data_IF_481374926529
#
_entry.id   IF_481374926529
#
_cell.length_a   1.000
_cell.length_b   1.000
_cell.length_c   1.000
_cell.angle_alpha   90.00
_cell.angle_beta   90.00
_cell.angle_gamma   90.00
#
_symmetry.space_group_name_H-M   'P 1'
#
loop_
_entity.id
_entity.type
_entity.pdbx_description
1 polymer ?
#
# COMPACT_ATOMS: atom_id res chain seq x y z
N UNK A 1 -2.45 0.30 17.73
CA UNK A 1 -3.28 -1.38 17.32
C UNK A 1 -2.68 -1.51 15.93
N UNK A 2 -2.27 -2.82 16.16
CA UNK A 2 -1.99 -3.89 14.73
C UNK A 2 -2.69 -3.92 13.73
N UNK A 3 -2.94 -3.70 12.71
CA UNK A 3 -3.50 -3.82 11.82
C UNK A 3 -3.12 -4.36 10.20
N UNK A 4 -4.13 -4.96 9.31
CA UNK A 4 -3.71 -5.68 8.17
C UNK A 4 -4.40 -4.34 7.14
N UNK A 5 -3.76 -4.68 5.79
CA UNK A 5 -4.52 -4.04 5.01
C UNK A 5 -4.14 -4.28 3.56
N UNK A 6 -5.28 -4.61 2.82
CA UNK A 6 -4.90 -4.84 1.38
C UNK A 6 -5.31 -3.81 0.78
N UNK A 7 -4.28 -3.26 0.12
CA UNK A 7 -4.22 -2.18 -0.97
C UNK A 7 -3.85 -2.29 -2.65
N UNK A 8 -4.56 -1.40 -3.41
CA UNK A 8 -4.03 -1.10 -4.40
C UNK A 8 -3.87 -0.07 -5.43
N UNK A 9 -2.99 0.42 -5.96
CA UNK A 9 -2.78 1.64 -6.83
C UNK A 9 -2.86 1.34 -8.13
N UNK A 10 -3.81 2.18 -8.88
CA UNK A 10 -3.89 2.27 -10.26
C UNK A 10 -3.47 3.75 -10.72
N UNK A 11 -2.43 3.98 -11.34
CA UNK A 11 -1.95 5.32 -12.30
C UNK A 11 -3.06 5.33 -13.15
N UNK A 12 -3.86 6.47 -13.75
CA UNK A 12 -4.41 6.73 -14.69
C UNK A 12 -3.66 6.62 -15.91
N UNK A 13 -4.12 6.69 -17.31
CA UNK A 13 -3.43 7.87 -18.84
C UNK A 13 -2.05 7.17 -18.38
N UNK A 14 -1.51 6.27 -17.86
CA UNK A 14 -0.31 5.61 -18.27
C UNK A 14 -0.33 4.21 -18.93
N UNK A 15 0.66 4.00 -19.91
CA UNK A 15 0.95 2.81 -20.47
C UNK A 15 1.85 2.23 -19.58
N UNK A 16 2.55 2.26 -18.75
CA UNK A 16 3.64 1.38 -17.94
C UNK A 16 3.21 1.83 -16.36
N UNK A 17 2.17 0.20 -15.92
CA UNK A 17 1.45 0.26 -14.69
C UNK A 17 2.91 0.01 -13.61
N UNK A 18 3.97 -1.13 -14.00
CA UNK A 18 5.12 -1.11 -13.36
C UNK A 18 5.69 -0.70 -12.27
N UNK A 19 6.40 0.61 -13.07
CA UNK A 19 6.87 1.71 -12.27
C UNK A 19 6.31 2.50 -11.33
N UNK A 20 4.96 3.28 -11.70
CA UNK A 20 4.26 3.54 -10.42
C UNK A 20 4.32 2.75 -9.06
N UNK A 21 3.44 1.36 -9.74
CA UNK A 21 3.41 0.64 -9.26
C UNK A 21 4.59 0.01 -7.45
N UNK A 22 5.44 0.07 -8.67
CA UNK A 22 6.84 -0.67 -7.69
C UNK A 22 7.23 0.70 -6.69
N UNK A 23 7.08 1.65 -7.39
CA UNK A 23 7.62 2.94 -6.29
C UNK A 23 6.69 3.29 -5.41
N UNK A 24 5.24 3.02 -5.29
CA UNK A 24 4.55 3.07 -4.45
C UNK A 24 4.39 2.19 -2.91
N UNK A 25 5.19 0.55 -3.61
CA UNK A 25 5.15 -0.38 -2.40
C UNK A 25 6.84 0.06 -2.23
N UNK A 26 7.77 0.60 -2.76
CA UNK A 26 9.02 0.81 -1.98
C UNK A 26 9.01 2.02 -0.88
N UNK A 27 7.96 2.77 -1.21
CA UNK A 27 8.28 3.71 -0.34
C UNK A 27 6.99 3.31 1.21
N UNK A 28 6.28 2.73 1.07
CA UNK A 28 5.75 1.83 2.18
C UNK A 28 7.15 0.99 2.94
N UNK A 29 7.53 0.18 1.87
CA UNK A 29 8.69 -0.03 2.52
C UNK A 29 9.67 0.81 3.63
N UNK A 30 10.16 1.91 2.59
CA UNK A 30 10.30 3.05 3.21
C UNK A 30 10.16 3.55 4.76
N UNK A 31 8.67 3.59 4.59
CA UNK A 31 8.16 3.79 6.43
C UNK A 31 8.15 2.86 6.77
N UNK A 32 9.00 2.06 6.76
CA UNK A 32 8.70 0.66 8.16
C UNK A 32 7.83 -0.47 8.19
N UNK A 33 7.06 -0.67 6.98
CA UNK A 33 5.62 -1.14 6.48
C UNK A 33 6.47 -2.77 5.60
N UNK A 34 5.71 -3.98 6.38
CA UNK A 34 6.03 -5.12 5.53
C UNK A 34 5.02 -5.01 4.49
N UNK A 35 5.57 -5.41 3.17
CA UNK A 35 5.00 -5.04 1.87
C UNK A 35 4.77 -6.86 1.85
N UNK A 36 3.47 -7.48 1.34
CA UNK A 36 3.47 -8.77 0.53
C UNK A 36 3.05 -8.10 -0.88
N UNK A 37 3.93 -8.50 -1.70
CA UNK A 37 3.16 -8.30 -3.11
C UNK A 37 2.34 -9.46 -3.67
N UNK A 38 0.66 -8.97 -3.96
CA UNK A 38 0.71 -10.29 -4.74
C UNK A 38 -0.16 -9.95 -6.02
N UNK A 39 -1.34 -10.46 -6.79
CA UNK A 39 -1.19 -10.33 -8.15
C UNK A 39 -1.78 -9.50 -8.70
N UNK A 40 -2.91 -8.72 -7.87
CA UNK A 40 -4.09 -8.04 -7.60
C UNK A 40 -3.76 -6.79 -6.84
N UNK A 41 -2.96 -6.93 -5.66
CA UNK A 41 -2.83 -6.68 -4.71
C UNK A 41 -2.00 -6.80 -3.88
N UNK A 42 -1.77 -5.22 -2.92
CA UNK A 42 -0.59 -5.99 -2.10
C UNK A 42 -0.87 -5.91 -0.41
N UNK A 43 -0.44 -6.84 0.63
CA UNK A 43 -1.17 -7.18 1.59
C UNK A 43 0.10 -6.39 2.34
N UNK A 44 -0.34 -5.14 3.45
CA UNK A 44 0.29 -4.83 4.86
C UNK A 44 0.20 -4.98 5.97
N UNK A 45 1.05 -5.02 6.72
CA UNK A 45 0.50 -4.92 8.17
C UNK A 45 1.95 -3.88 8.96
N UNK A 46 1.03 -3.52 9.85
CA UNK A 46 1.79 -2.22 10.79
C UNK A 46 0.55 -2.24 12.00
N UNK A 47 1.21 -0.88 12.71
CA UNK A 47 0.40 -0.52 13.53
C UNK A 47 0.13 0.67 12.80
N UNK A 48 -1.34 1.55 13.37
CA UNK A 48 -2.18 1.32 12.62
C UNK A 48 -1.99 2.90 12.38
N UNK A 49 -1.35 3.88 13.36
CA UNK A 49 -0.54 5.03 13.08
C UNK A 49 0.16 5.21 11.85
N UNK A 50 0.82 3.70 12.01
CA UNK A 50 2.34 3.88 10.45
C UNK A 50 1.74 3.40 9.21
N UNK A 51 0.35 2.76 9.53
CA UNK A 51 -0.23 2.65 7.81
C UNK A 51 -0.67 3.85 7.84
N UNK A 52 -1.95 4.31 8.11
CA UNK A 52 -2.17 5.89 7.90
C UNK A 52 -1.18 6.86 7.67
N UNK A 53 -0.50 6.77 7.87
CA UNK A 53 0.77 7.82 7.61
C UNK A 53 1.40 7.52 6.18
N UNK A 54 1.79 6.34 6.16
CA UNK A 54 2.90 5.47 5.27
C UNK A 54 1.39 6.04 3.96
N UNK A 55 0.51 5.48 3.75
CA UNK A 55 -0.44 5.81 2.84
C UNK A 55 -0.53 7.17 2.25
N UNK A 56 -0.72 7.93 3.51
CA UNK A 56 -0.98 9.78 2.89
C UNK A 56 0.44 9.81 2.36
N UNK A 57 1.18 9.80 3.05
CA UNK A 57 2.91 9.98 2.17
C UNK A 57 3.29 9.32 0.77
N UNK A 58 2.96 7.97 0.79
CA UNK A 58 3.10 7.28 -0.62
C UNK A 58 2.08 8.05 -1.94
N UNK A 59 1.03 8.06 -1.47
CA UNK A 59 -0.38 8.70 -2.35
C UNK A 59 0.04 10.05 -2.77
N UNK A 60 0.47 10.78 -1.89
CA UNK A 60 1.10 12.30 -2.05
C UNK A 60 2.42 12.43 -3.04
N UNK A 61 3.09 11.57 -2.55
CA UNK A 61 4.41 11.68 -3.51
C UNK A 61 4.41 11.29 -4.93
N UNK A 62 3.36 10.25 -5.00
CA UNK A 62 3.29 9.59 -6.56
C UNK A 62 2.09 10.70 -7.17
N UNK A 63 1.34 10.98 -6.48
CA UNK A 63 0.19 11.87 -7.06
C UNK A 63 0.94 13.39 -7.42
N UNK A 64 2.14 13.90 -7.45
CA UNK A 64 2.56 14.77 -7.62
C UNK A 64 3.36 14.11 -9.30
N UNK A 65 3.28 13.42 -9.64
CA UNK A 65 3.72 13.14 -10.82
C UNK A 65 2.68 12.19 -11.69
N UNK A 66 1.46 11.58 -10.95
CA UNK A 66 0.79 10.98 -12.04
C UNK A 66 -1.17 11.13 -11.22
N UNK A 67 -1.26 10.50 -12.18
CA UNK A 67 -3.14 10.82 -11.55
C UNK A 67 -3.54 9.25 -10.93
N UNK A 68 -3.84 9.10 -10.13
CA UNK A 68 -3.82 7.42 -9.56
C UNK A 68 -5.09 7.52 -8.23
N UNK A 69 -5.35 6.35 -8.33
CA UNK A 69 -6.70 5.73 -7.91
C UNK A 69 -5.76 4.73 -6.57
N UNK A 70 -5.92 5.24 -5.08
CA UNK A 70 -5.71 4.30 -4.37
C UNK A 70 -6.74 3.50 -3.38
N UNK A 71 -7.02 2.36 -3.48
CA UNK A 71 -8.02 1.85 -2.56
C UNK A 71 -6.89 0.80 -1.69
N UNK A 72 -8.20 0.77 0.11
CA UNK A 72 -7.47 0.53 0.67
C UNK A 72 -8.81 -0.33 1.70
N UNK A 73 -8.50 -1.76 1.79
CA UNK A 73 -9.39 -2.08 2.83
C UNK A 73 -8.81 -2.59 4.45
N UNK A 74 -8.46 -1.92 5.25
CA UNK A 74 -7.84 -2.11 6.37
C UNK A 74 -8.88 -2.72 7.66
N UNK A 75 -8.16 -3.47 8.49
CA UNK A 75 -8.99 -4.74 9.03
C UNK A 75 -8.10 -4.55 10.21
N UNK A 76 -8.68 -4.83 11.55
CA UNK A 76 -8.08 -4.88 12.83
C UNK A 76 -8.53 -6.02 13.27
N UNK A 77 -9.21 -6.83 12.28
CA UNK A 77 -9.91 -8.27 12.68
C UNK A 77 -9.62 -9.29 12.06
N UNK A 78 -8.14 -9.35 10.96
CA UNK A 78 -8.05 -10.40 10.23
C UNK A 78 -7.01 -11.37 10.95
N UNK A 79 -6.89 -12.44 11.27
CA UNK A 79 -5.61 -13.15 11.73
C UNK A 79 -4.35 -13.57 10.77
N UNK A 80 -3.30 -13.03 11.73
CA UNK A 80 -1.84 -12.90 11.35
C UNK A 80 -1.76 -14.06 10.11
N UNK A 81 -1.06 -14.11 9.02
CA UNK A 81 -0.53 -14.84 8.09
C UNK A 81 -0.46 -16.08 8.69
N UNK A 82 0.69 -16.22 9.23
CA UNK A 82 0.83 -17.68 9.83
C UNK A 82 0.16 -18.32 10.95
N UNK A 83 -0.76 -17.66 11.43
CA UNK A 83 -1.81 -18.34 11.96
C UNK A 83 -2.85 -19.57 11.44
N UNK A 84 -2.32 -19.79 10.76
CA UNK A 84 -2.72 -20.87 9.89
C UNK A 84 -2.53 -21.33 10.17
#
# INVERSE_FOLDING_TARGET
MKVQAEVSLYPLRQENLVGPVNRFCELLQKGGIEVRVGPMSSLITAESDVIFRSLKEAFEQLAKEYDVVLTAKISNACPESKEE
#
